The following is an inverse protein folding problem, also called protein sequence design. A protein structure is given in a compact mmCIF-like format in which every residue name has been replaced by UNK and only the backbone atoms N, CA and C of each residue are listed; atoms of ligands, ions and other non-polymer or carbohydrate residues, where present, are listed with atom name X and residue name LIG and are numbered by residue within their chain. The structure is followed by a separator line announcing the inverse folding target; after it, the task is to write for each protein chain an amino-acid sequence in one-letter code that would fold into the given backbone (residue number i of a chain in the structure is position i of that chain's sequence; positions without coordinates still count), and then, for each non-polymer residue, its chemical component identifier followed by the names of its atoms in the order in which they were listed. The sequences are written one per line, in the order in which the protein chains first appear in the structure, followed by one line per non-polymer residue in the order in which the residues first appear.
data_IF_122197257569
#
_entry.id   IF_122197257569
#
_cell.length_a   1.000
_cell.length_b   1.000
_cell.length_c   1.000
_cell.angle_alpha   90.00
_cell.angle_beta   90.00
_cell.angle_gamma   90.00
#
_symmetry.space_group_name_H-M   'P 1'
#
loop_
_entity.id
_entity.type
_entity.pdbx_description
1 polymer ?
#
# COMPACT_ATOMS: atom_id res chain seq x y z
N UNK A 1 -3.24 -6.32 1.42
CA UNK A 1 -4.20 -5.92 2.79
C UNK A 1 -4.90 -5.23 2.95
N UNK A 2 -5.60 -4.70 1.71
CA UNK A 2 -7.15 -4.65 1.79
C UNK A 2 -8.09 -5.38 1.67
N UNK A 3 -7.64 -6.45 0.74
CA UNK A 3 -8.65 -7.88 1.21
C UNK A 3 -8.77 -8.10 2.57
N UNK A 4 -7.86 -7.95 3.35
CA UNK A 4 -7.95 -8.75 4.66
C UNK A 4 -9.05 -7.90 5.95
N UNK A 5 -8.75 -6.80 5.04
CA UNK A 5 -9.22 -5.52 6.06
C UNK A 5 -10.88 -5.04 5.88
N UNK A 6 -11.07 -5.02 4.56
CA UNK A 6 -12.54 -4.40 4.41
C UNK A 6 -13.75 -5.69 4.17
N UNK A 7 -14.76 -5.34 5.22
CA UNK A 7 -15.78 -5.79 4.41
C UNK A 7 -16.98 -5.72 3.80
N UNK A 8 -18.32 -6.19 3.74
CA UNK A 8 -19.41 -5.34 2.79
C UNK A 8 -19.56 -3.91 3.61
N UNK A 9 -20.05 -3.44 3.30
CA UNK A 9 -21.04 -1.82 3.23
C UNK A 9 -19.41 -1.18 3.49
N UNK A 10 -18.43 -1.37 2.91
CA UNK A 10 -17.22 -0.56 3.59
C UNK A 10 -17.40 -0.50 4.96
N UNK A 11 -17.52 -1.50 5.74
CA UNK A 11 -16.69 -1.49 7.27
C UNK A 11 -15.48 -2.04 7.14
N UNK A 12 -14.79 -2.13 8.09
CA UNK A 12 -13.55 -1.99 8.53
C UNK A 12 -13.36 -3.33 9.73
N UNK A 13 -12.61 -4.17 9.62
CA UNK A 13 -12.23 -5.32 10.58
C UNK A 13 -11.82 -4.44 11.77
N UNK A 14 -12.13 -5.02 13.05
CA UNK A 14 -11.40 -4.76 14.31
C UNK A 14 -10.20 -5.14 14.61
N UNK A 15 -9.40 -4.39 15.16
CA UNK A 15 -8.09 -4.24 14.97
C UNK A 15 -7.10 -5.88 15.28
N UNK A 16 -8.37 -5.99 16.12
CA UNK A 16 -7.42 -7.73 16.83
C UNK A 16 -8.13 -8.99 15.44
N UNK A 17 -9.18 -8.73 15.29
CA UNK A 17 -9.47 -9.65 13.88
C UNK A 17 -8.26 -9.38 13.01
N UNK A 18 -7.85 -8.33 12.64
CA UNK A 18 -7.06 -7.51 11.71
C UNK A 18 -5.49 -7.95 11.67
N UNK A 19 -5.31 -7.98 12.96
CA UNK A 19 -4.09 -8.18 13.49
C UNK A 19 -3.66 -9.58 13.37
N UNK A 20 -4.95 -10.54 14.14
CA UNK A 20 -4.83 -12.00 13.84
C UNK A 20 -4.16 -13.01 12.44
N UNK A 21 -5.30 -11.93 11.66
CA UNK A 21 -5.07 -12.41 10.32
C UNK A 21 -3.90 -11.90 9.43
N UNK A 22 -3.54 -11.08 9.66
CA UNK A 22 -2.28 -10.20 9.04
C UNK A 22 -1.02 -11.06 9.53
N UNK A 23 -1.12 -11.84 10.82
CA UNK A 23 -0.30 -12.16 11.53
C UNK A 23 -0.21 -13.75 11.00
N UNK A 24 -0.82 -14.49 10.82
CA UNK A 24 -1.90 -15.81 10.13
C UNK A 24 -0.98 -15.68 8.74
N UNK A 25 -1.09 -14.99 7.85
CA UNK A 25 -0.54 -14.64 6.51
C UNK A 25 0.61 -14.28 6.37
N UNK A 26 1.32 -14.02 7.00
CA UNK A 26 2.99 -13.80 7.58
C UNK A 26 3.48 -14.83 8.24
N UNK A 27 2.85 -15.93 8.81
CA UNK A 27 3.72 -17.09 9.47
C UNK A 27 4.57 -17.89 8.77
N UNK A 28 4.03 -18.42 7.12
CA UNK A 28 5.19 -18.98 6.34
C UNK A 28 6.10 -18.54 5.52
N UNK A 29 7.38 -19.32 5.17
CA UNK A 29 8.15 -18.16 4.50
C UNK A 29 7.92 -17.88 3.09
N UNK A 30 8.39 -16.61 3.05
CA UNK A 30 8.16 -15.84 1.76
C UNK A 30 6.71 -15.27 1.22
N UNK A 31 6.38 -14.72 1.89
CA UNK A 31 5.29 -13.55 1.66
C UNK A 31 4.94 -11.79 1.28
N UNK A 32 4.57 -11.41 0.60
CA UNK A 32 4.79 -10.40 0.38
C UNK A 32 3.35 -9.75 0.57
N UNK A 33 3.48 -8.25 1.27
CA UNK A 33 2.39 -7.66 1.87
C UNK A 33 1.88 -5.68 0.83
N UNK A 34 1.17 -5.74 0.55
CA UNK A 34 0.81 -4.73 0.20
C UNK A 34 -0.19 -3.92 1.38
N UNK A 35 0.14 -2.61 1.40
CA UNK A 35 -0.70 -1.96 2.40
C UNK A 35 0.13 -0.54 3.69
N UNK A 36 -0.69 0.57 3.35
CA UNK A 36 0.44 1.77 4.44
C UNK A 36 -0.89 1.90 5.32
N UNK A 37 -1.14 0.72 6.28
CA UNK A 37 -1.88 0.54 7.36
C UNK A 37 -0.86 0.68 8.84
N UNK A 38 -0.70 2.07 9.21
CA UNK A 38 0.62 1.70 10.24
C UNK A 38 0.00 1.21 11.61
N UNK A 39 -1.09 0.88 11.96
CA UNK A 39 -1.53 0.48 13.15
C UNK A 39 -1.15 -1.23 13.36
N UNK A 40 -0.77 -1.93 12.13
CA UNK A 40 -0.62 -3.18 12.31
C UNK A 40 1.34 -3.55 11.91
N UNK A 41 1.65 -2.25 11.98
CA UNK A 41 3.14 -2.40 11.99
C UNK A 41 3.92 -3.37 12.85
N UNK A 42 3.88 -2.78 14.61
CA UNK A 42 4.31 -4.25 14.89
C UNK A 42 4.25 -5.77 14.90
N UNK A 43 3.54 -5.73 14.22
CA UNK A 43 3.03 -7.28 13.89
C UNK A 43 3.57 -7.60 12.29
N UNK A 44 3.86 -6.98 11.41
CA UNK A 44 4.16 -6.88 9.79
C UNK A 44 5.48 -7.12 10.04
N UNK A 45 5.93 -5.50 10.64
CA UNK A 45 7.58 -5.51 10.86
C UNK A 45 8.45 -6.18 11.61
N UNK A 46 7.64 -7.34 12.10
CA UNK A 46 8.87 -7.75 13.07
C UNK A 46 9.65 -9.10 12.54
N UNK A 47 8.78 -9.90 11.23
CA UNK A 47 10.03 -10.14 10.21
C UNK A 47 10.58 -9.96 9.14
N UNK A 48 10.19 -8.71 8.84
CA UNK A 48 10.10 -8.59 7.29
C UNK A 48 11.51 -8.22 7.73
N UNK A 49 12.36 -8.69 6.10
CA UNK A 49 13.53 -8.31 5.70
C UNK A 49 13.77 -7.42 4.58
N UNK A 50 12.70 -6.85 3.49
CA UNK A 50 12.87 -5.62 2.91
C UNK A 50 11.53 -4.89 2.54
N UNK A 51 11.98 -3.69 2.93
CA UNK A 51 10.91 -2.71 3.03
C UNK A 51 10.94 -2.10 1.43
N UNK A 52 10.30 -2.22 0.09
CA UNK A 52 10.19 -1.32 -1.11
C UNK A 52 8.92 -0.08 -1.22
N UNK A 53 9.67 0.97 -1.04
CA UNK A 53 8.72 2.39 -0.77
C UNK A 53 8.90 2.92 -2.12
N UNK A 54 7.65 2.56 -2.94
CA UNK A 54 7.68 2.94 -4.35
C UNK A 54 7.19 4.99 -3.96
N UNK A 55 8.00 5.33 -4.00
CA UNK A 55 8.18 7.17 -3.87
C UNK A 55 7.63 8.22 -4.69
N UNK A 56 7.03 7.83 -6.13
CA UNK A 56 6.95 8.50 -7.21
C UNK A 56 6.59 10.02 -6.53
N UNK A 57 7.02 10.77 -7.88
CA UNK A 57 7.10 12.27 -7.42
C UNK A 57 5.05 13.01 -7.49
N UNK A 58 4.43 13.68 -6.82
CA UNK A 58 3.09 14.16 -6.56
C UNK A 58 2.53 14.10 -7.79
N UNK A 59 2.82 14.79 -8.65
CA UNK A 59 2.10 14.73 -10.41
C UNK A 59 1.57 13.57 -10.36
N UNK A 60 2.52 12.71 -10.48
CA UNK A 60 2.65 11.40 -11.24
C UNK A 60 1.28 10.21 -10.38
N UNK A 61 1.66 10.81 -8.98
CA UNK A 61 0.82 9.55 -7.72
C UNK A 61 -0.73 10.41 -7.75
N UNK A 62 -1.04 11.80 -8.09
CA UNK A 62 -2.22 11.79 -8.07
C UNK A 62 -3.28 11.40 -9.67
N UNK A 63 -1.99 11.60 -10.72
CA UNK A 63 -2.81 11.84 -11.81
C UNK A 63 -3.14 10.41 -11.93
N UNK A 64 -1.57 8.71 -11.49
CA UNK A 64 -2.51 7.53 -11.44
C UNK A 64 -3.42 7.48 -10.60
N UNK A 65 -3.57 8.21 -9.34
CA UNK A 65 -4.87 7.78 -8.48
C UNK A 65 -6.36 8.66 -9.26
N UNK A 66 -6.25 9.52 -9.62
CA UNK A 66 -7.40 9.82 -10.21
C UNK A 66 -7.92 8.93 -11.52
N UNK A 67 -6.61 8.91 -12.30
CA UNK A 67 -7.21 8.24 -13.83
C UNK A 67 -7.65 6.26 -13.05
N UNK A 68 -6.87 5.54 -11.93
CA UNK A 68 -7.65 4.93 -11.14
C UNK A 68 -9.13 4.84 -10.71
N UNK A 69 -9.53 6.00 -9.96
CA UNK A 69 -10.68 5.54 -9.61
C UNK A 69 -11.72 6.43 -10.37
N UNK A 70 -11.25 6.86 -11.78
CA UNK A 70 -12.19 7.12 -12.80
C UNK A 70 -12.56 6.01 -13.60
N UNK A 71 -11.66 5.39 -13.78
CA UNK A 71 -11.56 4.15 -14.65
C UNK A 71 -12.51 2.57 -13.90
N UNK A 72 -12.41 2.54 -12.89
CA UNK A 72 -12.92 2.08 -11.84
C UNK A 72 -14.70 2.29 -11.34
N UNK A 73 -14.89 3.36 -11.32
CA UNK A 73 -16.07 3.76 -11.00
C UNK A 73 -17.09 3.56 -12.30
N UNK A 74 -16.13 4.30 -13.78
CA UNK A 74 -17.04 3.84 -15.15
C UNK A 74 -17.69 2.37 -15.28
N UNK A 75 -16.06 1.62 -15.02
CA UNK A 75 -16.88 0.04 -15.06
C UNK A 75 -17.61 -0.88 -13.86
N UNK A 76 -18.12 0.39 -12.88
CA UNK A 76 -18.91 -0.72 -11.53
C UNK A 76 -18.13 -1.53 -11.09
N UNK A 77 -16.62 -1.35 -10.80
CA UNK A 77 -16.15 -3.22 -10.67
C UNK A 77 -16.35 -2.82 -8.91
N UNK A 78 -16.31 -4.01 -8.80
CA UNK A 78 -16.23 -4.44 -7.00
C UNK A 78 -15.09 -3.98 -6.73
N UNK A 79 -14.43 -3.07 -5.34
CA UNK A 79 -13.01 -2.76 -5.16
C UNK A 79 -11.98 -4.48 -4.47
N UNK A 80 -13.03 -5.05 -4.00
CA UNK A 80 -12.56 -6.36 -3.60
C UNK A 80 -13.75 -7.42 -3.77
N UNK A 81 -13.38 -8.56 -3.97
CA UNK A 81 -14.19 -9.54 -4.69
C UNK A 81 -15.03 -10.38 -3.37
N UNK A 82 -16.25 -10.35 -3.20
CA UNK A 82 -16.91 -11.04 -2.48
C UNK A 82 -17.63 -9.72 -1.10
N UNK A 83 -17.32 -8.53 -1.28
CA UNK A 83 -17.45 -7.35 -0.36
C UNK A 83 -18.68 -6.78 -0.73
N UNK A 84 -19.06 -6.87 -2.22
CA UNK A 84 -19.92 -5.52 -2.80
C UNK A 84 -19.63 -4.23 -3.15
N UNK A 85 -18.44 -3.80 -2.49
CA UNK A 85 -18.28 -2.51 -2.38
C UNK A 85 -17.82 -2.56 -4.08
N UNK A 86 -18.49 -1.06 -4.27
CA UNK A 86 -18.73 -0.48 -5.39
C UNK A 86 -18.01 0.71 -5.40
N UNK A 87 -16.88 1.26 -5.92
CA UNK A 87 -16.32 2.80 -6.07
C UNK A 87 -17.20 3.96 -6.79
N UNK A 88 -18.26 4.53 -6.05
CA UNK A 88 -18.75 5.56 -6.46
C UNK A 88 -18.12 6.95 -6.97
N UNK A 89 -18.50 7.47 -8.04
CA UNK A 89 -17.81 8.42 -8.77
C UNK A 89 -18.17 10.08 -7.65
N UNK A 90 -19.16 10.12 -7.01
CA UNK A 90 -19.85 11.17 -5.76
C UNK A 90 -18.82 10.56 -4.77
N UNK A 91 -18.46 9.67 -4.65
CA UNK A 91 -17.51 9.38 -2.93
C UNK A 91 -15.93 9.17 -3.09
N UNK A 92 -15.73 9.45 -4.22
CA UNK A 92 -14.16 9.59 -4.44
C UNK A 92 -13.94 10.47 -4.80
N UNK A 93 -14.82 12.16 -5.25
CA UNK A 93 -14.61 13.19 -5.96
C UNK A 93 -15.31 14.01 -5.20
N UNK A 94 -16.47 13.56 -4.74
CA UNK A 94 -17.03 15.25 -4.29
C UNK A 94 -17.46 14.83 -2.24
N UNK A 95 -16.80 14.13 -1.94
CA UNK A 95 -16.77 14.25 -0.62
C UNK A 95 -15.58 15.49 0.07
N UNK A 96 -16.73 16.81 0.31
CA UNK A 96 -15.79 17.95 1.28
C UNK A 96 -13.95 18.37 1.22
N UNK A 97 -13.13 17.34 0.78
CA UNK A 97 -11.70 17.37 1.12
C UNK A 97 -11.40 16.83 -0.54
N UNK A 98 -11.08 17.94 -1.42
CA UNK A 98 -10.87 17.62 -2.84
C UNK A 98 -9.57 16.57 -2.75
N UNK A 99 -9.58 15.39 -3.54
CA UNK A 99 -9.44 14.17 -3.52
C UNK A 99 -7.40 14.43 -3.99
N UNK A 100 -7.21 15.89 -4.24
CA UNK A 100 -6.03 16.41 -4.53
C UNK A 100 -5.25 16.98 -3.04
N UNK A 101 -6.50 17.56 -2.07
CA UNK A 101 -5.80 18.31 -0.90
C UNK A 101 -5.82 17.00 -0.13
N UNK A 102 -6.48 15.82 0.09
CA UNK A 102 -6.21 14.79 0.31
C UNK A 102 -4.90 14.11 0.04
N UNK A 103 -5.03 14.00 -1.16
CA UNK A 103 -3.48 13.02 -1.62
C UNK A 103 -2.54 13.93 -1.21
N UNK A 104 -2.60 15.39 -1.27
CA UNK A 104 -1.27 16.15 -0.63
C UNK A 104 -1.27 16.00 0.64
N UNK A 105 -1.58 15.67 1.31
CA UNK A 105 -1.58 15.75 2.82
C UNK A 105 -0.95 14.31 3.19
N UNK A 106 -1.70 13.36 2.66
CA UNK A 106 -1.35 12.18 2.63
C UNK A 106 -0.24 11.93 2.54
N UNK A 107 0.02 11.81 0.83
CA UNK A 107 1.74 11.93 0.18
C UNK A 107 2.88 12.27 1.10
N UNK A 108 2.53 13.73 1.57
CA UNK A 108 3.76 14.83 2.57
C UNK A 108 3.76 14.01 4.13
N UNK A 109 2.69 13.66 4.71
CA UNK A 109 2.55 12.50 5.76
C UNK A 109 3.42 10.99 5.54
N UNK A 110 3.10 10.46 4.37
CA UNK A 110 3.79 9.34 4.42
C UNK A 110 4.74 8.87 3.99
N UNK A 111 5.52 10.19 3.06
CA UNK A 111 6.85 10.55 2.82
C UNK A 111 7.71 10.76 4.12
N UNK A 112 7.90 11.79 5.11
CA UNK A 112 7.95 12.23 6.45
C UNK A 112 8.47 10.45 7.77
N UNK A 113 7.10 10.39 7.23
CA UNK A 113 7.13 8.88 8.40
C UNK A 113 7.92 7.80 7.66
N UNK A 114 7.99 7.26 6.30
CA UNK A 114 8.94 6.93 5.95
C UNK A 114 10.31 6.85 5.60
N UNK A 115 10.54 8.11 5.53
CA UNK A 115 12.12 8.77 6.29
C UNK A 115 12.47 8.52 7.31
N UNK A 116 11.45 8.76 7.93
CA UNK A 116 11.92 8.25 9.99
C UNK A 116 11.72 6.97 9.99
N UNK A 117 11.23 6.42 9.31
CA UNK A 117 11.40 4.63 9.68
C UNK A 117 12.49 4.48 9.32
N UNK A 118 12.92 4.62 8.02
CA UNK A 118 14.15 4.15 7.33
C UNK A 118 15.76 4.39 8.54
N UNK A 119 15.22 5.79 9.37
CA UNK A 119 16.52 5.96 9.91
C UNK A 119 16.51 5.60 11.75
N UNK A 120 15.28 4.97 11.73
CA UNK A 120 15.05 4.47 13.08
C UNK A 120 15.70 2.53 13.19
N UNK A 121 16.72 3.28 14.55
CA UNK A 121 16.96 2.27 15.37
C UNK A 121 16.89 0.63 15.32
N UNK A 122 15.18 0.84 15.92
CA UNK A 122 14.34 -0.05 15.87
C UNK A 122 14.37 -1.22 14.21
N UNK A 123 14.54 -0.66 13.40
CA UNK A 123 14.20 -1.33 12.06
C UNK A 123 15.48 -1.43 11.43
N UNK A 124 16.81 -1.39 12.25
CA UNK A 124 17.61 -1.65 11.26
C UNK A 124 18.35 -3.55 10.74
N UNK A 125 17.16 -4.21 11.21
CA UNK A 125 16.97 -5.63 10.54
C UNK A 125 16.13 -5.28 8.93
N UNK A 126 15.73 -4.44 8.94
CA UNK A 126 14.58 -4.35 7.32
C UNK A 126 15.89 -3.70 6.21
N UNK A 127 15.77 -3.89 5.58
CA UNK A 127 16.39 -3.23 3.93
C UNK A 127 15.40 -2.40 3.85
N UNK A 128 16.09 -1.50 3.57
CA UNK A 128 15.11 -0.35 2.68
C UNK A 128 14.96 -0.04 0.86
N UNK A 129 14.20 -0.03 0.48
CA UNK A 129 14.64 0.32 -1.14
C UNK A 129 13.41 1.26 -1.57
N UNK A 130 14.03 2.35 -1.59
CA UNK A 130 12.84 3.69 -2.09
C UNK A 130 13.38 4.06 -3.25
N UNK A 131 11.99 3.92 -4.34
CA UNK A 131 12.26 3.97 -5.49
C UNK A 131 11.08 5.12 -6.18
N UNK A 132 11.93 6.06 -6.42
CA UNK A 132 11.69 7.45 -6.92
C UNK A 132 10.65 7.93 -7.96
N UNK A 133 11.41 6.99 -9.03
CA UNK A 133 10.40 6.57 -10.29
C UNK A 133 10.85 5.83 -11.62
N UNK A 134 9.13 5.66 -12.03
CA UNK A 134 9.41 4.01 -12.43
C UNK A 134 10.70 2.75 -13.14
N UNK A 135 11.07 3.87 -13.86
CA UNK A 135 12.60 3.28 -14.50
C UNK A 135 13.26 2.61 -13.19
N UNK A 136 13.44 3.31 -12.02
CA UNK A 136 14.29 2.13 -10.54
C UNK A 136 13.09 1.25 -10.34
N UNK A 137 12.03 1.42 -10.25
CA UNK A 137 11.06 0.28 -10.52
C UNK A 137 11.73 -1.07 -10.84
N UNK A 138 11.43 -0.68 -12.60
CA UNK A 138 12.00 -1.60 -13.38
C UNK A 138 12.93 -2.30 -13.33
N UNK A 139 14.23 -1.47 -13.25
CA UNK A 139 15.95 -2.12 -13.07
C UNK A 139 15.17 -2.95 -11.56
N UNK A 140 14.80 -2.72 -10.12
CA UNK A 140 14.22 -3.03 -9.53
C UNK A 140 14.01 -4.56 -9.64
N UNK A 141 13.16 -4.74 -10.46
CA UNK A 141 12.16 -6.08 -10.78
C UNK A 141 13.37 -6.89 -11.91
N UNK A 142 14.10 -6.21 -12.74
CA UNK A 142 15.32 -7.13 -13.67
C UNK A 142 16.00 -7.52 -12.48
N UNK A 143 16.29 -6.93 -11.24
CA UNK A 143 17.29 -6.82 -10.71
C UNK A 143 17.28 -8.44 -10.02
N UNK A 144 15.99 -8.47 -9.42
CA UNK A 144 15.27 -9.62 -8.62
C UNK A 144 14.64 -10.80 -9.41
N UNK A 145 14.57 -10.77 -10.47
CA UNK A 145 14.42 -11.54 -11.56
C UNK A 145 15.80 -12.67 -11.90
N UNK A 146 16.74 -11.74 -12.44
CA UNK A 146 17.97 -12.02 -12.02
C UNK A 146 18.93 -13.21 -11.05
N UNK A 147 18.19 -12.30 -9.82
CA UNK A 147 18.58 -13.05 -8.58
C UNK A 147 17.93 -14.29 -8.58
N UNK A 148 16.53 -14.68 -8.80
CA UNK A 148 15.19 -15.41 -8.66
C UNK A 148 16.17 -16.45 -9.83
N UNK A 149 16.81 -15.93 -11.01
CA UNK A 149 16.75 -17.08 -12.37
C UNK A 149 17.92 -18.59 -11.87
N UNK A 150 18.16 -19.45 -11.39
CA UNK A 150 18.98 -20.32 -11.44
C UNK A 150 19.62 -20.57 -12.34
N UNK A 151 21.26 -20.38 -12.11
CA UNK A 151 22.67 -20.09 -12.87
C UNK A 151 22.57 -21.54 -13.60
#
# INVERSE_FOLDING_TARGET
MDRLYWRADWQGEPDEVFFARVAAATEASGWVLDGNYNRSRPVKWRNVDLVVWVDYGFARTLRQAVWRAISRASRGQELWPGTGNRESFRRAFLSRDSIIWWTLKTWKKNRQRYQSDMADPAYRHIRFVRLGHPRQTEDFIRQLQRQAAPG
#
